data_IF_487115531365
#
_entry.id   IF_487115531365
#
_cell.length_a   1.000
_cell.length_b   1.000
_cell.length_c   1.000
_cell.angle_alpha   90.00
_cell.angle_beta   90.00
_cell.angle_gamma   90.00
#
_symmetry.space_group_name_H-M   'P 1'
#
loop_
_entity.id
_entity.type
_entity.pdbx_description
1 polymer ?
#
# COMPACT_ATOMS: atom_id res chain seq x y z
N UNK A 1 25.53 -5.88 13.50
CA UNK A 1 26.92 -6.89 12.94
C UNK A 1 26.10 -8.24 12.47
N UNK A 2 26.62 -8.99 11.91
CA UNK A 2 25.82 -10.34 11.30
C UNK A 2 26.03 -11.77 12.51
N UNK A 3 24.82 -12.04 12.61
CA UNK A 3 25.30 -13.24 13.35
C UNK A 3 24.20 -14.44 12.48
N UNK A 4 24.84 -15.32 11.73
CA UNK A 4 24.83 -16.46 10.79
C UNK A 4 23.10 -15.96 10.23
N UNK A 5 22.62 -16.40 9.36
CA UNK A 5 21.54 -16.17 8.35
C UNK A 5 20.37 -15.01 8.26
N UNK A 6 20.96 -14.23 8.81
CA UNK A 6 19.95 -12.84 8.84
C UNK A 6 20.42 -11.57 9.42
N UNK A 7 20.06 -10.58 9.49
CA UNK A 7 20.18 -9.10 9.70
C UNK A 7 20.08 -9.50 11.84
N UNK A 8 20.97 -8.62 12.16
CA UNK A 8 20.37 -8.79 13.98
C UNK A 8 19.29 -7.92 13.89
N UNK A 9 18.48 -8.36 15.25
CA UNK A 9 17.20 -7.31 15.49
C UNK A 9 17.17 -6.23 15.74
N UNK A 10 18.75 -5.71 16.39
CA UNK A 10 19.18 -4.33 16.42
C UNK A 10 19.34 -3.34 15.04
N UNK A 11 19.54 -3.65 13.89
CA UNK A 11 19.35 -3.77 12.56
C UNK A 11 18.30 -4.05 11.74
N UNK A 12 17.57 -4.82 12.52
CA UNK A 12 15.89 -4.50 11.79
C UNK A 12 15.39 -3.45 12.14
N UNK A 13 15.60 -3.17 13.62
CA UNK A 13 15.07 -2.12 14.19
C UNK A 13 15.40 -1.02 13.87
N UNK A 14 16.49 -0.30 13.93
CA UNK A 14 17.17 0.82 12.80
C UNK A 14 17.32 0.79 11.63
N UNK A 15 16.29 -0.16 10.65
CA UNK A 15 16.05 -0.10 9.38
C UNK A 15 14.62 0.16 9.12
N UNK A 16 13.61 -0.34 10.26
CA UNK A 16 12.51 0.29 10.77
C UNK A 16 12.09 1.36 10.82
N UNK A 17 12.92 1.82 12.13
CA UNK A 17 12.78 3.09 12.31
C UNK A 17 12.87 4.43 11.21
N UNK A 18 13.71 4.17 10.22
CA UNK A 18 14.69 4.76 9.11
C UNK A 18 13.41 4.33 8.43
N UNK A 19 12.78 3.44 7.84
CA UNK A 19 11.36 3.99 6.98
C UNK A 19 10.47 4.18 7.55
N UNK A 20 10.10 3.83 9.20
CA UNK A 20 9.09 4.93 9.55
C UNK A 20 9.31 6.38 9.22
N UNK A 21 10.18 6.81 9.85
CA UNK A 21 10.83 8.54 9.28
C UNK A 21 10.23 8.30 8.04
N UNK A 22 10.95 8.24 6.73
CA UNK A 22 10.60 8.25 5.71
C UNK A 22 8.94 8.31 5.30
N UNK A 23 8.29 7.50 6.08
CA UNK A 23 6.94 7.29 5.56
C UNK A 23 6.25 8.36 6.20
N UNK A 24 6.72 9.10 7.62
CA UNK A 24 6.06 10.04 8.48
C UNK A 24 6.36 11.18 7.35
N UNK A 25 7.49 11.32 6.95
CA UNK A 25 7.97 12.96 6.25
C UNK A 25 6.78 12.71 5.11
N UNK A 26 6.41 11.90 4.73
CA UNK A 26 5.46 11.58 3.56
C UNK A 26 3.95 11.84 3.68
N UNK A 27 3.44 11.22 4.89
CA UNK A 27 2.33 11.35 5.17
C UNK A 27 1.55 11.40 6.64
N UNK A 28 2.52 12.37 7.55
CA UNK A 28 2.43 12.73 8.67
C UNK A 28 1.66 11.53 9.48
N UNK A 29 2.42 10.10 9.19
CA UNK A 29 1.77 9.01 9.96
C UNK A 29 2.73 8.90 11.54
N UNK A 30 3.04 9.89 12.06
CA UNK A 30 3.56 9.81 13.21
C UNK A 30 2.51 10.18 14.17
N UNK A 31 1.48 10.26 14.25
CA UNK A 31 0.13 9.96 14.73
C UNK A 31 -0.82 9.09 14.60
N UNK A 32 -0.81 8.26 13.29
CA UNK A 32 -1.56 7.58 13.01
C UNK A 32 -1.64 6.49 13.51
N UNK A 33 -2.38 5.34 14.32
CA UNK A 33 -2.02 4.49 14.98
C UNK A 33 -4.02 3.60 14.63
N UNK A 34 -3.75 2.17 14.57
CA UNK A 34 -5.34 1.82 14.94
C UNK A 34 -6.00 2.09 16.20
N UNK A 35 -5.63 2.59 17.11
CA UNK A 35 -6.16 2.98 18.66
C UNK A 35 -6.68 4.10 18.27
N UNK A 36 -6.32 5.22 17.34
CA UNK A 36 -6.45 6.73 17.41
C UNK A 36 -7.32 6.55 16.31
N UNK A 37 -7.63 5.69 15.52
CA UNK A 37 -9.14 5.34 14.57
C UNK A 37 -10.14 5.81 15.25
N UNK A 38 -10.97 6.85 14.88
CA UNK A 38 -12.20 7.40 15.85
C UNK A 38 -13.56 6.70 15.18
N UNK A 39 -14.23 6.30 15.57
CA UNK A 39 -15.84 5.74 14.67
C UNK A 39 -17.06 6.80 14.81
N UNK A 40 -16.41 7.53 15.40
CA UNK A 40 -17.51 8.26 15.72
C UNK A 40 -17.80 9.18 14.51
N UNK A 41 -16.91 9.42 14.03
CA UNK A 41 -17.14 10.12 12.54
C UNK A 41 -18.02 9.63 11.53
N UNK A 42 -18.31 7.91 11.97
CA UNK A 42 -19.50 7.20 10.76
C UNK A 42 -20.51 7.08 12.06
N UNK A 43 -21.52 7.75 10.76
CA UNK A 43 -22.96 7.32 11.67
C UNK A 43 -23.52 5.68 11.92
N UNK A 44 -24.35 6.03 13.15
CA UNK A 44 -24.69 4.63 13.74
C UNK A 44 -25.83 4.17 13.26
N UNK A 45 -26.79 4.95 12.09
CA UNK A 45 -27.86 4.79 11.76
C UNK A 45 -27.61 4.31 10.31
N UNK A 46 -28.28 2.94 10.54
CA UNK A 46 -28.17 2.02 9.16
C UNK A 46 -28.87 2.46 7.73
N UNK A 47 -30.03 3.14 8.49
CA UNK A 47 -31.04 3.25 7.19
C UNK A 47 -31.60 1.90 6.54
N UNK A 48 -31.65 1.89 4.92
CA UNK A 48 -31.43 0.99 4.23
C UNK A 48 -30.27 -0.11 3.88
N UNK A 49 -29.36 0.28 4.18
CA UNK A 49 -28.42 -0.63 4.52
C UNK A 49 -28.09 -1.83 4.64
N UNK A 50 -27.42 -2.47 4.83
CA UNK A 50 -27.34 -3.83 5.79
C UNK A 50 -26.97 -3.69 7.20
N UNK A 51 -26.00 -2.82 6.91
CA UNK A 51 -24.69 -2.30 8.12
C UNK A 51 -24.80 -0.91 8.57
N UNK A 52 -25.07 -0.70 8.91
CA UNK A 52 -24.57 1.23 9.48
C UNK A 52 -23.11 1.50 8.90
N UNK A 53 -22.99 2.79 8.53
CA UNK A 53 -21.47 2.98 7.77
C UNK A 53 -20.63 2.70 9.37
N UNK A 54 -21.10 3.11 11.01
CA UNK A 54 -19.92 2.96 11.71
C UNK A 54 -19.84 1.04 12.01
N UNK A 55 -20.18 0.50 12.05
CA UNK A 55 -20.82 -1.31 11.49
C UNK A 55 -19.06 -1.83 10.86
N UNK A 56 -19.32 -1.14 9.61
CA UNK A 56 -18.31 -0.94 8.35
C UNK A 56 -17.23 -0.58 8.56
N UNK A 57 -17.21 0.45 9.06
CA UNK A 57 -15.68 1.24 9.51
C UNK A 57 -15.30 0.10 10.78
N UNK A 58 -15.70 -0.24 11.88
CA UNK A 58 -15.12 -1.46 12.30
C UNK A 58 -14.80 -2.22 12.24
N UNK A 59 -15.74 -3.21 11.38
CA UNK A 59 -15.23 -4.02 10.59
C UNK A 59 -13.94 -4.20 9.91
N UNK A 60 -13.77 -2.65 9.17
CA UNK A 60 -12.76 -2.77 8.23
C UNK A 60 -11.15 -2.41 9.03
N UNK A 61 -11.57 -1.76 10.12
CA UNK A 61 -10.42 -1.17 11.50
C UNK A 61 -9.66 -2.52 11.74
N UNK A 62 -10.97 -3.85 11.83
CA UNK A 62 -10.57 -4.79 12.56
C UNK A 62 -9.92 -5.96 11.51
N UNK A 63 -10.09 -5.71 10.28
CA UNK A 63 -9.34 -6.21 8.99
C UNK A 63 -8.19 -6.27 8.91
N UNK A 64 -8.04 -4.75 8.39
CA UNK A 64 -6.60 -3.73 8.81
C UNK A 64 -6.01 -4.36 9.66
N UNK A 65 -5.97 -4.44 11.11
CA UNK A 65 -5.43 -4.85 12.33
C UNK A 65 -4.73 -6.44 12.18
N UNK A 66 -6.31 -7.16 11.98
CA UNK A 66 -5.59 -8.23 11.66
C UNK A 66 -4.55 -8.87 10.51
N UNK A 67 -4.83 -8.40 9.40
CA UNK A 67 -3.54 -8.37 8.23
C UNK A 67 -2.38 -7.85 8.56
N UNK A 68 -2.36 -6.43 9.31
CA UNK A 68 -0.85 -5.79 9.57
C UNK A 68 -0.44 -6.96 10.83
N UNK A 69 -1.17 -7.54 12.13
CA UNK A 69 -0.77 -8.48 12.82
C UNK A 69 -0.20 -9.77 13.17
N UNK A 70 -0.62 -10.56 11.59
CA UNK A 70 -0.64 -11.80 11.13
C UNK A 70 -0.05 -11.45 9.83
N UNK A 71 0.84 -10.53 9.44
CA UNK A 71 1.57 -10.35 8.03
C UNK A 71 2.10 -11.53 8.17
N UNK A 72 2.58 -11.68 6.41
CA UNK A 72 3.60 -12.30 5.75
C UNK A 72 3.30 -12.38 4.26
N UNK A 73 5.22 -11.68 4.12
CA UNK A 73 5.16 -11.24 2.53
C UNK A 73 4.85 -12.77 1.66
N UNK A 74 3.67 -12.12 0.26
CA UNK A 74 2.54 -13.14 -0.11
C UNK A 74 1.76 -13.91 0.38
N UNK A 75 1.22 -13.97 1.61
CA UNK A 75 -0.60 -14.51 1.61
C UNK A 75 -1.21 -14.25 0.95
N UNK A 76 -1.44 -12.43 1.34
CA UNK A 76 -2.69 -12.03 1.22
C UNK A 76 -2.40 -10.58 0.39
N UNK A 77 -3.04 -10.15 -0.58
CA UNK A 77 -2.98 -8.83 -0.78
C UNK A 77 -4.34 -8.01 -0.60
N UNK A 78 -4.63 -6.58 -0.05
CA UNK A 78 -5.78 -6.09 0.13
C UNK A 78 -6.25 -4.78 -0.14
N UNK A 79 -7.17 -4.76 -0.91
CA UNK A 79 -7.96 -3.57 -1.76
C UNK A 79 -8.82 -2.74 -0.94
N UNK A 80 -8.26 -1.83 -0.55
CA UNK A 80 -9.28 -0.53 0.65
C UNK A 80 -10.10 0.28 -0.85
N UNK A 81 -11.18 0.14 -1.00
CA UNK A 81 -12.27 0.90 -1.89
C UNK A 81 -13.45 1.81 -0.85
N UNK A 82 -13.75 3.07 -1.69
CA UNK A 82 -14.89 3.39 -1.25
C UNK A 82 -14.47 4.97 -1.86
N UNK A 83 -16.00 5.80 -1.38
CA UNK A 83 -15.51 7.37 -1.30
C UNK A 83 -14.89 8.01 -0.36
N UNK A 84 -14.18 9.37 -0.99
CA UNK A 84 -13.08 10.42 -0.46
C UNK A 84 -13.23 10.01 1.27
N UNK A 85 -12.71 10.25 2.24
CA UNK A 85 -12.98 10.81 3.21
C UNK A 85 -13.28 9.31 4.22
N UNK A 86 -12.83 8.10 3.59
CA UNK A 86 -13.38 7.25 4.97
C UNK A 86 -12.71 6.45 5.37
N UNK A 87 -11.36 6.79 5.82
CA UNK A 87 -10.43 6.75 6.00
C UNK A 87 -9.08 5.61 5.45
N UNK A 88 -9.42 5.12 4.05
CA UNK A 88 -8.31 4.56 3.64
C UNK A 88 -7.02 4.68 4.05
N UNK A 89 -6.63 6.01 3.19
CA UNK A 89 -5.24 6.05 3.84
C UNK A 89 -4.83 6.38 5.07
N UNK A 90 -6.01 6.51 5.69
CA UNK A 90 -5.45 5.97 7.46
C UNK A 90 -4.98 4.78 8.27
N UNK A 91 -6.22 3.87 7.08
CA UNK A 91 -5.71 2.84 7.47
C UNK A 91 -4.37 2.01 7.08
N UNK A 92 -4.39 2.67 5.73
CA UNK A 92 -3.19 1.74 4.69
C UNK A 92 -1.46 2.59 5.49
N UNK A 93 -2.21 3.47 6.51
CA UNK A 93 -0.82 4.24 7.05
C UNK A 93 -0.30 2.85 8.31
N UNK A 94 -1.42 2.99 9.14
CA UNK A 94 -1.53 1.97 10.49
C UNK A 94 -0.95 0.71 9.95
N UNK A 95 -1.34 -0.28 8.67
CA UNK A 95 -0.95 -1.41 8.15
C UNK A 95 0.75 -0.94 8.18
N UNK A 96 1.26 -0.14 7.39
CA UNK A 96 2.57 0.69 6.95
C UNK A 96 3.36 0.43 8.23
N UNK A 97 2.91 0.96 9.40
CA UNK A 97 3.73 1.04 10.02
C UNK A 97 4.02 -0.14 10.99
N UNK A 98 2.87 -0.60 11.44
CA UNK A 98 2.65 -2.11 12.14
C UNK A 98 3.77 -3.60 11.60
N UNK A 99 3.71 -3.10 10.60
CA UNK A 99 4.02 -4.21 9.40
C UNK A 99 5.95 -3.56 9.89
N UNK A 100 5.92 -2.69 9.26
CA UNK A 100 7.50 -1.96 9.53
C UNK A 100 7.87 -2.23 10.90
N UNK A 101 7.28 -2.09 11.93
CA UNK A 101 7.78 -2.19 13.40
C UNK A 101 7.91 -3.77 13.46
N UNK A 102 7.32 -4.66 12.90
CA UNK A 102 7.36 -5.90 12.87
C UNK A 102 8.90 -6.57 12.05
N UNK A 103 9.79 -5.38 11.69
CA UNK A 103 10.79 -5.66 10.49
C UNK A 103 10.66 -6.03 9.39
N UNK A 104 9.76 -5.70 9.05
CA UNK A 104 9.57 -6.47 7.29
C UNK A 104 9.85 -5.15 6.34
N UNK A 105 10.10 -4.93 5.01
CA UNK A 105 10.53 -3.70 4.12
C UNK A 105 8.89 -3.23 3.80
N UNK A 106 8.73 -2.42 4.07
CA UNK A 106 7.71 -1.57 3.33
C UNK A 106 7.77 -0.25 2.59
N UNK A 107 7.28 -0.25 1.23
CA UNK A 107 7.17 0.87 0.61
C UNK A 107 5.84 1.51 0.36
N UNK A 108 5.41 2.52 1.23
CA UNK A 108 4.33 3.46 0.74
C UNK A 108 4.54 4.73 -0.14
N UNK A 109 3.52 4.74 -1.15
CA UNK A 109 4.03 5.51 -1.64
C UNK A 109 2.23 5.85 -2.84
N UNK A 110 1.76 6.78 -3.39
CA UNK A 110 0.88 7.15 -4.11
C UNK A 110 1.16 6.60 -5.74
N UNK A 111 -0.15 5.83 -6.12
CA UNK A 111 -0.10 5.02 -7.73
C UNK A 111 0.50 6.25 -8.77
N UNK A 112 0.49 7.33 -8.52
CA UNK A 112 0.73 8.40 -9.90
C UNK A 112 2.58 8.64 -9.45
N UNK A 113 2.91 8.73 -8.10
CA UNK A 113 4.15 9.03 -8.40
C UNK A 113 5.09 7.58 -8.66
N UNK A 114 4.35 5.97 -8.02
CA UNK A 114 5.11 4.89 -8.49
C UNK A 114 5.03 5.04 -9.89
N UNK A 115 3.68 5.34 -10.99
CA UNK A 115 4.29 5.27 -12.46
C UNK A 115 4.69 6.15 -12.77
N UNK A 116 4.96 7.67 -12.22
CA UNK A 116 5.58 8.57 -12.90
C UNK A 116 7.43 7.88 -12.81
N UNK A 117 7.64 6.95 -12.17
CA UNK A 117 9.32 6.13 -12.01
C UNK A 117 9.13 5.29 -12.58
N UNK A 118 8.16 4.53 -12.90
CA UNK A 118 7.93 3.55 -13.91
C UNK A 118 8.17 4.55 -15.21
N UNK A 119 7.75 5.17 -16.34
CA UNK A 119 8.03 6.03 -17.09
C UNK A 119 9.43 6.49 -17.29
N UNK A 120 9.99 7.39 -16.02
CA UNK A 120 11.14 7.85 -15.96
C UNK A 120 12.25 6.83 -16.33
N UNK A 121 12.36 5.64 -15.82
CA UNK A 121 13.17 4.17 -15.43
C UNK A 121 13.42 3.60 -17.15
N UNK A 122 11.85 3.90 -17.67
CA UNK A 122 11.95 3.64 -18.98
C UNK A 122 12.22 4.66 -20.33
N UNK A 123 12.43 6.01 -19.73
CA UNK A 123 12.91 6.68 -21.29
C UNK A 123 13.66 7.25 -20.71
N UNK A 124 14.70 7.02 -19.72
CA UNK A 124 16.02 7.75 -19.36
C UNK A 124 17.59 7.11 -20.27
N UNK A 125 17.98 8.05 -20.66
CA UNK A 125 19.15 7.87 -21.19
C UNK A 125 20.48 7.75 -20.69
N UNK A 126 21.43 6.52 -21.09
CA UNK A 126 22.14 5.90 -19.55
C UNK A 126 22.86 6.94 -18.79
N UNK A 127 23.16 8.21 -18.71
CA UNK A 127 23.65 9.90 -18.51
C UNK A 127 23.38 9.88 -17.03
N UNK A 128 22.36 9.91 -16.40
CA UNK A 128 21.79 10.34 -15.02
C UNK A 128 21.76 9.28 -14.00
N UNK A 129 22.70 9.34 -12.84
CA UNK A 129 22.38 8.54 -12.07
C UNK A 129 21.23 7.89 -11.59
N UNK A 130 20.93 6.63 -11.42
CA UNK A 130 19.83 5.59 -11.95
C UNK A 130 18.91 6.01 -10.63
N UNK A 131 18.42 7.04 -9.94
CA UNK A 131 17.81 6.35 -8.91
C UNK A 131 16.06 5.98 -8.99
N UNK A 132 15.43 6.16 -10.34
CA UNK A 132 14.33 5.62 -10.67
C UNK A 132 13.80 4.42 -11.21
N UNK A 133 15.33 3.91 -11.69
CA UNK A 133 15.94 2.57 -11.38
C UNK A 133 15.49 1.69 -10.07
N UNK A 134 16.45 2.32 -9.60
CA UNK A 134 16.48 2.04 -7.84
C UNK A 134 15.12 1.96 -7.23
N UNK A 135 14.02 3.00 -7.53
CA UNK A 135 13.02 2.88 -6.72
C UNK A 135 11.77 2.76 -7.13
N UNK A 136 11.95 1.77 -8.44
CA UNK A 136 10.90 0.57 -9.23
C UNK A 136 11.50 -0.64 -8.63
N UNK A 137 12.62 -0.66 -8.43
CA UNK A 137 13.14 -1.83 -7.70
C UNK A 137 12.72 -1.92 -6.45
N UNK A 138 13.09 -1.10 -5.47
CA UNK A 138 12.47 -0.97 -4.27
C UNK A 138 11.11 -1.18 -4.18
N UNK A 139 9.95 -0.65 -5.07
CA UNK A 139 8.73 -0.96 -5.31
C UNK A 139 8.01 -2.71 -5.64
N UNK A 140 9.08 -2.92 -6.74
CA UNK A 140 9.36 -4.36 -6.66
C UNK A 140 9.48 -5.25 -5.70
N UNK A 141 10.59 -4.98 -4.79
CA UNK A 141 11.25 -5.90 -4.45
C UNK A 141 10.96 -6.16 -2.36
N UNK A 142 10.19 -4.80 -2.14
CA UNK A 142 9.87 -4.45 -0.45
C UNK A 142 8.82 -6.02 -0.30
N UNK A 143 8.32 -6.21 0.55
CA UNK A 143 7.70 -7.41 1.35
C UNK A 143 6.11 -6.85 1.51
N UNK A 144 6.22 -5.69 1.50
CA UNK A 144 5.02 -4.74 1.35
C UNK A 144 5.06 -3.08 0.45
N UNK A 145 4.15 -3.25 -0.30
CA UNK A 145 3.92 -2.28 -0.89
C UNK A 145 2.54 -1.66 -0.68
N UNK A 146 2.60 -0.39 -0.52
CA UNK A 146 1.15 0.24 -0.43
C UNK A 146 0.79 1.55 -1.80
N UNK A 147 0.46 1.07 -2.48
CA UNK A 147 -0.38 1.79 -3.96
C UNK A 147 -1.48 2.55 -3.36
N UNK A 148 -1.19 3.95 -2.63
CA UNK A 148 -2.37 4.95 -2.32
C UNK A 148 -2.71 5.79 -3.27
N UNK A 149 -4.32 5.87 -3.60
CA UNK A 149 -4.85 6.51 -4.30
C UNK A 149 -5.10 6.50 -5.91
N UNK A 150 -4.87 5.01 -5.74
CA UNK A 150 -5.09 3.98 -7.46
C UNK A 150 -6.28 4.96 -8.40
N UNK A 151 -6.16 5.82 -9.24
CA UNK A 151 -7.16 6.00 -10.30
C UNK A 151 -7.30 7.58 -10.23
N UNK A 152 -6.40 8.43 -9.38
CA UNK A 152 -6.29 9.61 -9.85
C UNK A 152 -5.32 10.21 -10.81
N UNK A 153 -4.33 9.21 -10.89
CA UNK A 153 -3.64 9.59 -12.39
C UNK A 153 -4.33 9.50 -13.72
N UNK A 154 -3.96 10.01 -14.63
CA UNK A 154 -4.38 9.51 -16.07
C UNK A 154 -4.31 8.17 -16.32
N UNK A 155 -5.00 7.67 -16.84
CA UNK A 155 -5.14 6.15 -17.02
C UNK A 155 -4.57 5.87 -18.49
N UNK A 156 -3.33 5.53 -19.08
CA UNK A 156 -2.73 5.55 -20.12
C UNK A 156 -2.82 3.99 -20.36
N UNK A 157 -2.44 3.84 -21.65
CA UNK A 157 -1.54 1.91 -21.81
C UNK A 157 -0.82 2.24 -21.49
N UNK A 158 0.54 2.92 -21.04
CA UNK A 158 1.78 2.61 -20.38
C UNK A 158 1.23 2.52 -18.81
N UNK A 159 0.35 2.93 -17.85
CA UNK A 159 -0.31 2.87 -16.91
C UNK A 159 -0.70 1.59 -16.42
N UNK A 160 -1.43 1.27 -17.77
CA UNK A 160 -2.23 -0.20 -17.34
C UNK A 160 -1.47 -1.45 -17.31
N UNK A 161 -0.10 -1.40 -18.28
CA UNK A 161 1.05 -2.36 -18.91
C UNK A 161 1.86 -1.71 -17.62
N UNK A 162 2.11 -0.89 -16.54
CA UNK A 162 3.02 -1.17 -15.72
C UNK A 162 2.37 -1.32 -14.06
N UNK A 163 1.40 -1.26 -13.96
CA UNK A 163 0.54 -1.51 -12.98
C UNK A 163 0.27 -3.37 -13.33
N UNK A 164 -0.02 -3.86 -14.47
CA UNK A 164 -0.18 -5.19 -14.61
C UNK A 164 1.88 -5.95 -14.55
N UNK A 165 2.72 -4.89 -15.05
CA UNK A 165 4.04 -5.62 -14.35
C UNK A 165 3.96 -5.55 -12.88
N UNK A 166 3.59 -4.64 -12.59
CA UNK A 166 4.20 -4.37 -11.18
C UNK A 166 3.23 -5.34 -9.94
N UNK A 167 2.18 -5.74 -10.32
CA UNK A 167 1.50 -6.65 -9.51
C UNK A 167 1.90 -7.83 -9.93
N UNK A 168 2.03 -8.36 -10.88
CA UNK A 168 1.79 -9.44 -11.92
C UNK A 168 3.27 -9.99 -10.87
N UNK A 169 4.63 -9.64 -11.34
CA UNK A 169 5.93 -8.95 -10.56
C UNK A 169 6.16 -9.98 -9.08
N UNK A 170 4.95 -9.01 -8.36
CA UNK A 170 4.88 -8.72 -6.69
C UNK A 170 4.28 -10.34 -6.89
N UNK A 171 2.87 -10.62 -7.09
CA UNK A 171 2.77 -11.99 -6.93
C UNK A 171 3.66 -13.11 -7.43
N UNK A 172 4.24 -13.44 -8.60
CA UNK A 172 5.12 -14.39 -8.98
C UNK A 172 5.86 -14.45 -7.72
N UNK A 173 6.87 -13.58 -7.07
CA UNK A 173 8.39 -13.51 -6.36
C UNK A 173 7.19 -13.96 -4.33
N UNK A 174 6.31 -13.79 -4.55
CA UNK A 174 5.67 -14.07 -3.05
C UNK A 174 5.78 -12.64 -2.37
N UNK A 175 5.18 -11.55 -3.05
CA UNK A 175 5.07 -10.42 -1.84
C UNK A 175 3.60 -9.79 -2.29
N UNK A 176 3.22 -8.59 -0.96
CA UNK A 176 1.95 -8.27 -0.63
C UNK A 176 1.95 -6.81 -1.46
N UNK A 177 0.53 -6.80 -1.42
CA UNK A 177 0.38 -5.49 -2.01
C UNK A 177 -0.69 -4.85 -1.06
N UNK A 178 -0.90 -3.87 -1.09
CA UNK A 178 -2.37 -3.43 -0.67
C UNK A 178 -2.40 -1.58 -1.47
N UNK A 179 -3.70 -2.29 -1.82
CA UNK A 179 -3.81 -0.98 -3.14
C UNK A 179 -4.98 -0.30 -1.96
N UNK A 180 -5.35 1.41 -1.94
CA UNK A 180 -6.53 2.25 -1.70
C UNK A 180 -6.80 2.95 -2.92
N UNK A 181 -8.03 3.17 -3.42
CA UNK A 181 -8.91 3.80 -3.99
C UNK A 181 -9.86 4.25 -4.15
N UNK A 182 -10.51 5.53 -4.54
CA UNK A 182 -11.58 5.82 -4.77
C UNK A 182 -12.75 5.01 -5.79
N UNK A 183 -12.29 4.19 -6.80
CA UNK A 183 -13.00 3.51 -7.84
C UNK A 183 -13.75 2.06 -7.27
N UNK A 184 -14.64 1.70 -7.72
CA UNK A 184 -15.49 0.58 -6.81
C UNK A 184 -14.32 -0.44 -8.00
N UNK A 185 -15.19 -1.83 -7.84
CA UNK A 185 -14.48 -2.88 -8.05
C UNK A 185 -14.97 -3.00 -10.15
N UNK A 186 -15.91 -2.62 -10.57
CA UNK A 186 -16.18 -2.37 -11.48
C UNK A 186 -15.22 -1.23 -12.78
N UNK A 187 -15.39 -0.30 -11.41
CA UNK A 187 -14.47 0.87 -12.60
C UNK A 187 -13.14 0.35 -12.80
N UNK A 188 -12.66 -0.16 -11.57
CA UNK A 188 -11.16 -0.54 -11.44
C UNK A 188 -10.94 -1.71 -13.01
N UNK A 189 -12.40 -2.41 -13.02
CA UNK A 189 -11.85 -3.40 -14.15
C UNK A 189 -11.81 -2.74 -15.00
N UNK A 190 -12.56 -2.11 -15.61
CA UNK A 190 -12.91 -0.89 -16.60
C UNK A 190 -11.91 -0.18 -17.13
N UNK A 191 -11.00 0.76 -15.97
CA UNK A 191 -9.88 1.36 -15.89
C UNK A 191 -8.78 0.62 -16.11
N UNK A 192 -8.51 -0.62 -15.46
CA UNK A 192 -7.01 -1.19 -15.67
C UNK A 192 -7.52 -2.62 -16.03
N UNK A 193 -8.57 -3.05 -16.85
CA UNK A 193 -8.62 -4.45 -17.03
C UNK A 193 -9.25 -5.13 -15.85
N UNK A 194 -9.65 -6.06 -16.27
CA UNK A 194 -10.06 -7.37 -15.57
C UNK A 194 -9.28 -8.25 -14.72
N UNK A 195 -7.78 -8.70 -15.35
CA UNK A 195 -7.18 -9.12 -14.80
C UNK A 195 -6.52 -8.89 -13.49
N UNK A 196 -6.72 -7.28 -13.06
CA UNK A 196 -6.54 -6.84 -11.74
C UNK A 196 -7.52 -7.14 -10.45
N UNK A 197 -8.58 -7.30 -10.46
CA UNK A 197 -9.40 -8.01 -9.91
C UNK A 197 -9.47 -9.28 -9.50
N UNK A 198 -8.65 -10.07 -10.67
CA UNK A 198 -8.65 -11.74 -10.08
C UNK A 198 -7.19 -12.05 -9.28
N UNK A 199 -6.24 -10.97 -8.87
CA UNK A 199 -5.36 -10.94 -8.42
C UNK A 199 -4.93 -10.38 -7.14
#
# INVERSE_FOLDING_TARGET
GYRGDGLCSCLKKYYAQEQIRELSRMLDIGSQSFDTFELDWYSPDRGSLPRSPRENAQRNLNLCRDFAARFRPGRENLLLFGAPGLGKTFLSACIARVVSEDGFSVVYDTAGHVFSQFESAKFRRDDDGDTAGEDVERCMNCDLLILDDLGTEMTTSFVQSALYQLLNGRLLTGRSTVISTNLDPEELGRRYGVPLLSR
#
